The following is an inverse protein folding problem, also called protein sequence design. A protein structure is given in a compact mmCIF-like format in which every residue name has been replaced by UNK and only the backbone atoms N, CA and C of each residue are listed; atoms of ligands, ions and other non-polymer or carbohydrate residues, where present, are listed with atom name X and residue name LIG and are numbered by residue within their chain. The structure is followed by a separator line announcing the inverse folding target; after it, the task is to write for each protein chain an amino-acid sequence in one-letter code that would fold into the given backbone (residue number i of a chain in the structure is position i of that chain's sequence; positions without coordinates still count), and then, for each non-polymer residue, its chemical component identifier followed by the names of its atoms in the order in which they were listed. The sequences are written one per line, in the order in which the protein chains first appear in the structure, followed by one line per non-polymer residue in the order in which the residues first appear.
data_IF_663153316117
#
_entry.id   IF_663153316117
#
_cell.length_a   1.000
_cell.length_b   1.000
_cell.length_c   1.000
_cell.angle_alpha   90.00
_cell.angle_beta   90.00
_cell.angle_gamma   90.00
#
_symmetry.space_group_name_H-M   'P 1'
#
loop_
_entity.id
_entity.type
_entity.pdbx_description
1 polymer ?
#
# COMPACT_ATOMS: atom_id res chain seq x y z
N UNK A 1 -51.29 -31.40 -11.38
CA UNK A 1 -50.01 -31.67 -9.93
C UNK A 1 -49.97 -33.21 -10.45
N UNK A 2 -48.74 -33.58 -10.79
CA UNK A 2 -47.16 -33.08 -10.75
C UNK A 2 -46.23 -33.94 -11.69
N UNK A 3 -46.18 -32.78 -12.68
CA UNK A 3 -44.76 -33.11 -13.25
C UNK A 3 -43.49 -31.80 -13.77
N UNK A 4 -44.14 -30.65 -13.37
CA UNK A 4 -43.12 -29.53 -13.57
C UNK A 4 -42.13 -29.33 -12.51
N UNK A 5 -42.24 -29.71 -11.21
CA UNK A 5 -40.84 -29.40 -10.00
C UNK A 5 -39.93 -30.27 -9.94
N UNK A 6 -39.72 -31.15 -10.77
CA UNK A 6 -38.55 -32.12 -10.60
C UNK A 6 -37.22 -31.46 -11.22
N UNK A 7 -37.51 -30.97 -12.14
CA UNK A 7 -36.81 -30.35 -13.54
C UNK A 7 -35.47 -29.41 -12.60
N UNK A 8 -36.19 -28.31 -12.42
CA UNK A 8 -35.77 -27.31 -11.19
C UNK A 8 -35.10 -27.70 -9.96
N UNK A 9 -35.49 -28.68 -9.60
CA UNK A 9 -34.87 -29.15 -8.25
C UNK A 9 -33.30 -30.05 -8.49
N UNK A 10 -33.11 -30.72 -9.42
CA UNK A 10 -31.52 -31.11 -10.28
C UNK A 10 -30.97 -29.85 -10.65
N UNK A 11 -31.40 -29.14 -11.14
CA UNK A 11 -30.79 -27.90 -11.84
C UNK A 11 -30.30 -26.84 -10.29
N UNK A 12 -31.18 -27.09 -9.61
CA UNK A 12 -30.65 -26.32 -8.42
C UNK A 12 -29.53 -26.71 -7.91
N UNK A 13 -29.67 -28.56 -7.46
CA UNK A 13 -28.38 -29.58 -6.99
C UNK A 13 -27.60 -28.99 -7.65
N UNK A 14 -27.38 -29.21 -8.84
CA UNK A 14 -25.93 -28.85 -9.88
C UNK A 14 -25.56 -27.74 -9.81
N UNK A 15 -25.91 -26.67 -9.68
CA UNK A 15 -25.46 -25.41 -9.06
C UNK A 15 -24.65 -24.96 -7.95
N UNK A 16 -25.99 -25.71 -6.49
CA UNK A 16 -25.21 -25.53 -5.74
C UNK A 16 -23.94 -26.37 -5.36
N UNK A 17 -24.02 -27.88 -6.11
CA UNK A 17 -22.56 -28.69 -6.44
C UNK A 17 -21.17 -28.07 -6.79
N UNK A 18 -21.75 -27.09 -8.21
CA UNK A 18 -20.74 -26.25 -8.80
C UNK A 18 -20.09 -25.41 -7.89
N UNK A 19 -20.71 -24.57 -7.32
CA UNK A 19 -20.32 -23.78 -6.15
C UNK A 19 -19.44 -24.22 -5.45
N UNK A 20 -19.83 -25.37 -4.72
CA UNK A 20 -18.99 -26.06 -3.97
C UNK A 20 -17.70 -26.77 -4.09
N UNK A 21 -18.00 -26.52 -5.64
CA UNK A 21 -16.60 -27.38 -5.93
C UNK A 21 -15.44 -25.95 -6.46
N UNK A 22 -16.25 -25.00 -7.44
CA UNK A 22 -15.00 -23.82 -7.56
C UNK A 22 -14.85 -22.93 -6.08
N UNK A 23 -15.66 -23.50 -5.09
CA UNK A 23 -15.03 -22.79 -4.17
C UNK A 23 -13.65 -23.81 -3.27
N UNK A 24 -14.20 -24.60 -3.31
CA UNK A 24 -12.79 -26.18 -3.20
C UNK A 24 -11.58 -25.61 -3.99
N UNK A 25 -11.69 -25.65 -4.81
CA UNK A 25 -10.80 -24.83 -6.14
C UNK A 25 -9.90 -23.88 -5.96
N UNK A 26 -10.88 -22.50 -5.60
CA UNK A 26 -10.60 -21.24 -4.90
C UNK A 26 -9.34 -21.42 -3.48
N UNK A 27 -10.07 -21.98 -2.72
CA UNK A 27 -9.14 -22.66 -1.78
C UNK A 27 -8.49 -23.58 -2.25
N UNK A 28 -8.10 -24.62 -2.85
CA UNK A 28 -7.04 -25.26 -3.00
C UNK A 28 -6.43 -24.24 -3.70
N UNK A 29 -6.27 -23.15 -4.93
CA UNK A 29 -5.70 -22.14 -5.33
C UNK A 29 -5.09 -21.63 -4.44
N UNK A 30 -5.51 -21.03 -3.06
CA UNK A 30 -4.33 -20.40 -2.16
C UNK A 30 -3.94 -21.52 -1.43
N UNK A 31 -3.54 -23.06 -1.37
CA UNK A 31 -2.98 -24.15 -0.60
C UNK A 31 -2.25 -24.87 -2.49
N UNK A 32 -1.43 -24.09 -3.00
CA UNK A 32 -0.15 -24.68 -3.97
C UNK A 32 0.25 -24.38 -5.01
N UNK A 33 1.27 -23.47 -4.58
CA UNK A 33 2.19 -23.31 -5.41
C UNK A 33 3.27 -23.47 -4.75
N UNK A 34 2.83 -25.08 -4.48
CA UNK A 34 4.47 -26.08 -3.67
C UNK A 34 4.72 -26.88 -4.26
N UNK A 35 6.01 -26.65 -5.72
CA UNK A 35 6.53 -27.02 -6.54
C UNK A 35 7.89 -27.27 -5.38
N UNK A 36 7.54 -28.98 -4.72
CA UNK A 36 8.43 -29.84 -4.52
C UNK A 36 8.54 -30.20 -2.80
N UNK A 37 7.82 -31.11 -2.56
CA UNK A 37 7.21 -31.52 -1.01
C UNK A 37 7.62 -32.95 -1.57
N UNK A 38 8.85 -33.32 -1.09
CA UNK A 38 9.31 -34.46 -0.53
C UNK A 38 8.69 -34.55 1.15
N UNK A 39 7.41 -34.90 1.51
CA UNK A 39 7.07 -35.16 3.08
C UNK A 39 6.98 -36.51 3.13
N UNK A 40 8.22 -37.04 4.24
CA UNK A 40 7.84 -38.55 5.35
C UNK A 40 7.34 -37.76 6.32
N UNK A 41 6.33 -37.51 7.10
CA UNK A 41 6.28 -37.49 8.23
C UNK A 41 4.36 -37.69 8.77
N UNK A 42 4.29 -37.64 9.90
CA UNK A 42 3.20 -38.03 10.64
C UNK A 42 2.19 -36.70 11.27
N UNK A 43 1.43 -36.38 10.92
CA UNK A 43 0.35 -35.69 11.96
C UNK A 43 1.06 -34.78 12.96
N UNK A 44 1.49 -35.20 13.42
CA UNK A 44 2.52 -34.40 14.78
C UNK A 44 3.60 -33.51 14.33
N UNK A 45 3.85 -33.76 13.14
CA UNK A 45 5.12 -32.75 12.82
C UNK A 45 4.39 -31.83 11.55
N UNK A 46 3.37 -31.97 11.46
CA UNK A 46 2.11 -31.10 10.46
C UNK A 46 1.57 -30.21 11.22
N UNK A 47 1.23 -30.32 12.25
CA UNK A 47 1.01 -29.13 13.63
C UNK A 47 2.12 -28.26 14.01
N UNK A 48 3.17 -29.03 14.61
CA UNK A 48 4.12 -28.03 14.80
C UNK A 48 4.69 -27.07 13.34
N UNK A 49 4.72 -28.02 11.98
CA UNK A 49 5.20 -26.88 11.33
C UNK A 49 4.37 -25.46 11.05
N UNK A 50 3.16 -25.53 11.12
CA UNK A 50 2.00 -24.31 10.54
C UNK A 50 2.08 -23.37 12.04
N UNK A 51 2.22 -24.12 13.20
CA UNK A 51 2.64 -22.84 14.37
C UNK A 51 3.72 -22.30 14.15
N UNK A 52 4.56 -22.82 13.47
CA UNK A 52 6.02 -22.26 13.77
C UNK A 52 6.28 -21.26 12.12
N UNK A 53 5.21 -21.74 11.44
CA UNK A 53 5.03 -20.33 10.05
C UNK A 53 4.47 -19.50 10.02
N UNK A 54 3.17 -19.45 11.13
CA UNK A 54 2.42 -18.33 11.19
C UNK A 54 3.43 -17.38 12.69
N UNK A 55 4.25 -18.21 13.32
CA UNK A 55 5.58 -17.31 14.23
C UNK A 55 6.11 -16.66 13.36
N UNK A 56 6.33 -16.89 12.39
CA UNK A 56 7.30 -16.00 11.30
C UNK A 56 7.10 -15.44 10.53
N UNK A 57 5.50 -15.56 9.57
CA UNK A 57 4.60 -14.56 9.17
C UNK A 57 4.49 -13.55 10.20
N UNK A 58 3.99 -13.72 11.76
CA UNK A 58 4.14 -12.74 12.40
C UNK A 58 5.41 -11.95 12.42
N UNK A 59 6.46 -12.62 12.70
CA UNK A 59 7.43 -11.64 12.96
C UNK A 59 8.13 -10.81 11.62
N UNK A 60 7.86 -11.45 10.65
CA UNK A 60 7.89 -10.36 9.23
C UNK A 60 6.80 -9.24 9.08
N UNK A 61 5.69 -9.31 9.59
CA UNK A 61 4.98 -8.08 9.50
C UNK A 61 5.47 -7.26 10.23
N UNK A 62 5.86 -7.84 11.73
CA UNK A 62 6.29 -6.92 12.80
C UNK A 62 7.70 -6.15 12.27
N UNK A 63 8.73 -6.75 11.48
CA UNK A 63 9.78 -6.22 10.85
C UNK A 63 9.49 -5.40 10.46
N UNK A 64 8.38 -5.35 9.25
CA UNK A 64 7.65 -5.20 7.95
C UNK A 64 7.29 -3.35 8.16
N UNK A 65 6.67 -3.07 9.62
CA UNK A 65 6.15 -2.15 10.51
C UNK A 65 6.97 -1.69 10.76
N UNK A 66 8.07 -2.32 11.57
CA UNK A 66 9.48 -1.40 12.21
C UNK A 66 10.17 -0.62 11.39
N UNK A 67 10.59 -1.26 10.09
CA UNK A 67 11.18 -0.69 8.81
C UNK A 67 10.28 0.28 8.13
N UNK A 68 9.56 0.33 7.99
CA UNK A 68 8.62 1.43 7.13
C UNK A 68 9.28 2.77 7.50
N UNK A 69 9.30 3.08 8.36
CA UNK A 69 9.75 4.80 8.79
C UNK A 69 8.42 5.69 8.04
N UNK A 70 9.24 6.43 8.43
CA UNK A 70 8.16 8.42 8.09
C UNK A 70 8.56 8.38 6.24
N UNK A 71 9.73 7.74 5.75
CA UNK A 71 9.51 7.93 4.59
C UNK A 71 10.16 6.76 3.14
N UNK A 72 9.44 7.16 1.82
CA UNK A 72 9.80 5.91 1.02
C UNK A 72 11.43 5.47 1.20
N UNK A 73 12.14 6.56 1.06
CA UNK A 73 13.34 6.62 1.02
C UNK A 73 14.05 4.98 1.67
N UNK A 74 14.61 3.87 1.02
CA UNK A 74 15.05 3.11 1.41
C UNK A 74 14.36 1.96 2.45
N UNK A 75 13.47 1.70 2.12
CA UNK A 75 12.62 0.78 2.72
C UNK A 75 13.19 -0.28 2.14
N UNK A 76 13.18 -0.78 1.34
CA UNK A 76 13.78 -1.66 0.59
C UNK A 76 15.50 -2.27 1.28
N UNK A 77 16.10 -1.59 1.52
CA UNK A 77 17.45 -1.66 1.95
C UNK A 77 17.58 -2.06 3.52
N UNK A 78 16.37 -1.62 4.38
CA UNK A 78 16.31 -1.11 6.01
C UNK A 78 15.50 -2.63 5.93
N UNK A 79 14.09 -2.84 5.18
CA UNK A 79 13.79 -4.54 5.76
C UNK A 79 14.26 -5.64 4.97
N UNK A 80 15.01 -5.57 4.22
CA UNK A 80 16.14 -6.45 3.74
C UNK A 80 17.46 -6.97 4.64
N UNK A 81 17.86 -5.74 5.13
CA UNK A 81 18.76 -5.68 6.26
C UNK A 81 18.37 -6.77 7.15
N UNK A 82 16.95 -6.26 7.63
CA UNK A 82 16.14 -6.60 8.50
C UNK A 82 15.95 -8.45 8.93
N UNK A 83 15.31 -8.59 7.35
CA UNK A 83 15.72 -9.93 6.79
C UNK A 83 16.61 -10.74 7.15
N UNK A 84 17.67 -10.11 6.84
CA UNK A 84 19.13 -10.93 7.00
C UNK A 84 19.25 -11.19 8.61
N UNK A 85 19.50 -10.17 9.45
CA UNK A 85 19.34 -10.42 10.45
C UNK A 85 18.43 -11.06 11.18
N UNK A 86 17.25 -11.00 11.10
CA UNK A 86 16.20 -12.09 11.59
C UNK A 86 16.90 -13.84 10.98
N UNK A 87 17.04 -13.87 9.56
CA UNK A 87 17.29 -15.22 9.49
C UNK A 87 18.80 -15.62 10.17
N UNK A 88 19.70 -14.86 10.19
CA UNK A 88 20.55 -15.03 10.65
C UNK A 88 20.26 -15.29 12.61
N UNK A 89 20.06 -14.42 13.12
CA UNK A 89 19.51 -15.11 14.33
C UNK A 89 18.29 -16.10 14.91
N UNK A 90 17.66 -16.66 14.16
CA UNK A 90 16.32 -17.76 13.93
C UNK A 90 17.57 -18.59 13.47
N UNK A 91 18.46 -18.95 12.73
CA UNK A 91 19.27 -20.02 12.19
C UNK A 91 20.15 -20.64 13.50
N UNK A 92 20.55 -19.21 14.28
CA UNK A 92 21.45 -19.74 15.45
C UNK A 92 20.76 -19.67 16.50
N UNK A 93 19.83 -19.76 17.03
CA UNK A 93 19.13 -20.29 17.67
C UNK A 93 18.33 -21.63 17.50
N UNK A 94 17.53 -21.76 16.85
CA UNK A 94 17.16 -22.66 16.40
C UNK A 94 17.93 -23.95 15.61
N UNK A 95 18.95 -23.44 14.50
CA UNK A 95 19.36 -24.80 13.72
C UNK A 95 20.44 -25.21 14.45
N UNK A 96 20.98 -24.93 15.78
CA UNK A 96 21.85 -25.50 16.36
C UNK A 96 21.01 -26.42 17.65
N UNK A 97 19.48 -26.31 17.87
CA UNK A 97 19.00 -27.25 18.44
C UNK A 97 18.31 -28.52 17.49
N UNK A 98 17.57 -27.66 16.53
CA UNK A 98 16.86 -28.94 15.60
C UNK A 98 17.42 -29.00 14.38
N UNK A 99 18.50 -28.34 13.63
CA UNK A 99 18.75 -28.52 12.15
C UNK A 99 17.72 -27.89 11.33
N UNK A 100 17.02 -26.80 11.88
CA UNK A 100 16.34 -25.99 10.84
C UNK A 100 16.54 -25.40 10.63
N UNK A 101 16.24 -24.29 9.01
CA UNK A 101 17.36 -23.27 8.86
C UNK A 101 15.72 -22.66 8.08
N UNK A 102 15.71 -21.49 8.20
CA UNK A 102 15.06 -20.37 7.56
C UNK A 102 15.78 -19.12 6.47
N UNK A 103 15.60 -19.22 5.50
CA UNK A 103 16.31 -17.83 5.12
C UNK A 103 14.94 -17.12 4.18
N UNK A 104 14.92 -15.59 5.01
CA UNK A 104 13.95 -14.80 4.48
C UNK A 104 14.55 -14.07 3.31
N UNK A 105 13.93 -13.13 2.08
CA UNK A 105 14.29 -12.64 1.18
C UNK A 105 13.07 -11.49 0.83
N UNK A 106 13.74 -10.21 0.88
CA UNK A 106 12.52 -9.52 -0.37
C UNK A 106 12.61 -9.84 -1.13
N UNK A 107 11.09 -10.43 -2.12
CA UNK A 107 10.77 -9.92 -3.47
C UNK A 107 10.13 -8.88 -4.09
N UNK A 108 10.98 -8.36 -4.57
CA UNK A 108 10.33 -6.83 -5.14
C UNK A 108 9.60 -6.74 -6.33
N UNK A 109 9.08 -8.00 -7.18
CA UNK A 109 9.24 -8.47 -8.22
C UNK A 109 7.80 -9.58 -7.72
N UNK A 110 7.13 -9.38 -6.71
CA UNK A 110 5.71 -10.47 -6.40
C UNK A 110 5.24 -9.32 -5.34
N UNK A 111 6.20 -8.05 -4.58
CA UNK A 111 5.43 -7.31 -3.80
C UNK A 111 4.51 -6.11 -4.56
N UNK A 112 3.62 -5.71 -3.99
CA UNK A 112 2.62 -5.03 -4.33
C UNK A 112 2.29 -3.43 -4.02
N UNK A 113 2.12 -2.81 -5.02
CA UNK A 113 2.56 -1.26 -4.77
C UNK A 113 2.79 -0.61 -5.77
N UNK A 114 2.50 0.74 -5.70
CA UNK A 114 3.25 1.43 -6.75
C UNK A 114 3.90 2.89 -6.40
N UNK A 115 5.18 3.71 -6.16
CA UNK A 115 5.05 5.10 -6.11
C UNK A 115 5.47 5.65 -7.21
N UNK A 116 4.65 7.00 -7.10
CA UNK A 116 4.43 8.41 -7.77
C UNK A 116 5.15 9.16 -6.84
N UNK A 117 6.74 9.46 -7.82
CA UNK A 117 7.43 10.70 -7.11
C UNK A 117 7.42 11.71 -8.01
N UNK A 118 6.98 13.33 -7.18
CA UNK A 118 7.12 14.43 -8.14
C UNK A 118 8.01 15.87 -6.93
N UNK A 119 8.98 14.97 -6.01
CA UNK A 119 10.42 15.55 -5.55
C UNK A 119 11.23 16.08 -6.08
N UNK A 120 11.64 15.78 -7.47
CA UNK A 120 12.58 15.98 -8.66
C UNK A 120 13.15 16.95 -8.38
N UNK A 121 14.32 17.61 -8.49
CA UNK A 121 14.29 19.03 -8.99
C UNK A 121 15.37 19.21 -10.60
N UNK A 122 14.93 20.24 -11.48
CA UNK A 122 14.33 21.37 -10.85
C UNK A 122 12.64 21.15 -10.59
N UNK A 123 12.05 21.18 -9.17
CA UNK A 123 10.81 20.91 -8.99
C UNK A 123 9.64 21.74 -9.87
N UNK A 124 9.65 21.86 -11.74
CA UNK A 124 9.14 23.12 -12.36
C UNK A 124 7.96 22.70 -12.60
N UNK A 125 6.94 22.89 -11.74
CA UNK A 125 5.09 23.31 -11.36
C UNK A 125 5.03 21.74 -11.02
N UNK A 126 3.86 21.87 -10.33
CA UNK A 126 3.05 20.51 -10.61
C UNK A 126 2.05 20.43 -11.75
N UNK A 127 2.76 18.77 -11.99
CA UNK A 127 2.47 18.32 -13.27
C UNK A 127 1.28 17.34 -13.41
N UNK A 128 0.86 16.89 -14.65
CA UNK A 128 0.51 15.51 -14.30
C UNK A 128 1.76 14.48 -14.88
N UNK A 129 1.83 13.50 -14.03
CA UNK A 129 2.85 12.41 -13.91
C UNK A 129 3.44 11.49 -15.43
N UNK A 130 3.44 12.95 -16.04
CA UNK A 130 3.22 12.46 -17.82
C UNK A 130 3.24 14.32 -18.35
N UNK A 131 4.67 14.69 -18.96
CA UNK A 131 4.56 16.67 -19.54
C UNK A 131 4.06 16.59 -20.03
N UNK A 132 2.77 16.14 -20.05
CA UNK A 132 1.21 17.35 -20.35
C UNK A 132 0.74 18.24 -19.37
N UNK A 133 1.10 19.61 -19.28
CA UNK A 133 -0.05 20.22 -18.31
C UNK A 133 -1.36 20.19 -18.27
N UNK A 134 -1.80 19.13 -18.56
CA UNK A 134 -3.55 18.79 -18.06
C UNK A 134 -3.86 19.24 -16.68
N UNK A 135 -4.53 19.68 -16.48
CA UNK A 135 -5.27 20.50 -15.01
C UNK A 135 -6.08 19.61 -13.92
N UNK A 136 -6.10 18.44 -14.48
CA UNK A 136 -6.73 17.14 -14.04
C UNK A 136 -6.09 16.00 -14.49
N UNK A 137 -5.79 15.01 -12.96
CA UNK A 137 -5.33 13.93 -13.62
C UNK A 137 -6.06 12.84 -12.52
N UNK A 138 -6.43 11.26 -12.65
CA UNK A 138 -6.55 10.43 -11.84
C UNK A 138 -4.82 9.76 -11.49
N UNK A 139 -4.50 10.30 -9.79
CA UNK A 139 -3.46 9.36 -9.22
C UNK A 139 -3.32 8.08 -9.02
N UNK A 140 -4.51 7.79 -8.07
CA UNK A 140 -4.86 6.31 -8.58
C UNK A 140 -6.22 5.91 -8.17
N UNK A 141 -6.65 5.16 -8.78
CA UNK A 141 -7.97 4.12 -8.39
C UNK A 141 -8.34 3.26 -7.87
N UNK A 142 -9.05 2.96 -7.38
CA UNK A 142 -9.46 1.53 -6.54
C UNK A 142 -8.37 0.98 -5.39
N UNK A 143 -7.33 2.23 -4.97
CA UNK A 143 -6.60 2.11 -4.21
C UNK A 143 -7.57 1.13 -2.59
N UNK A 144 -6.55 0.22 -2.44
CA UNK A 144 -7.14 -0.54 -1.28
C UNK A 144 -6.13 0.03 -0.16
N UNK A 145 -4.73 0.26 -0.56
CA UNK A 145 -3.60 0.47 0.33
C UNK A 145 -2.92 2.02 0.05
N UNK A 146 -2.86 2.71 0.74
CA UNK A 146 -1.47 3.95 0.95
C UNK A 146 -0.49 4.27 2.20
N UNK A 147 0.57 3.65 1.77
CA UNK A 147 1.64 3.96 2.34
C UNK A 147 2.05 5.26 2.85
N UNK A 148 2.20 5.74 1.61
CA UNK A 148 2.64 7.23 1.88
C UNK A 148 1.96 8.31 1.00
N UNK A 149 1.53 10.01 1.35
CA UNK A 149 0.17 10.53 0.67
C UNK A 149 1.19 12.17 1.30
N UNK A 150 2.65 12.65 0.91
CA UNK A 150 3.25 13.77 1.64
C UNK A 150 2.98 14.04 0.34
N UNK A 151 2.65 15.48 0.50
CA UNK A 151 2.45 17.27 -0.29
C UNK A 151 2.87 18.58 0.15
N UNK A 152 3.70 19.24 -1.00
CA UNK A 152 4.46 20.28 -0.48
C UNK A 152 3.88 21.28 -1.10
N UNK A 153 3.43 22.33 -0.33
CA UNK A 153 2.81 23.37 -1.27
C UNK A 153 4.34 24.41 -1.17
N UNK A 154 4.61 24.95 -1.88
CA UNK A 154 6.18 25.26 -2.73
C UNK A 154 5.42 26.71 -2.79
N UNK A 155 4.31 27.51 -3.54
CA UNK A 155 4.65 28.69 -4.13
C UNK A 155 3.13 29.16 -4.54
N UNK A 156 2.84 30.36 -4.59
CA UNK A 156 1.55 30.91 -5.22
C UNK A 156 1.63 31.31 -5.86
N UNK A 157 2.00 31.14 -6.55
CA UNK A 157 2.33 31.65 -8.43
C UNK A 157 0.98 32.56 -8.97
N UNK A 158 0.02 33.02 -8.48
CA UNK A 158 -0.68 33.93 -9.10
C UNK A 158 -2.64 34.33 -8.63
N UNK A 159 -3.14 34.37 -9.92
CA UNK A 159 -4.82 34.62 -9.80
C UNK A 159 -5.18 33.55 -10.46
N UNK A 160 -6.39 32.54 -10.23
CA UNK A 160 -7.39 31.41 -10.99
C UNK A 160 -8.08 30.36 -9.84
N UNK A 161 -8.14 29.24 -10.32
CA UNK A 161 -8.72 28.09 -9.19
C UNK A 161 -7.29 27.55 -8.49
N UNK A 162 -7.82 27.61 -6.51
CA UNK A 162 -6.39 26.68 -6.51
C UNK A 162 -6.57 25.31 -6.75
N UNK A 163 -5.43 24.65 -6.33
CA UNK A 163 -4.68 23.28 -6.40
C UNK A 163 -5.79 22.48 -5.40
N UNK A 164 -6.71 21.51 -6.10
CA UNK A 164 -7.62 20.27 -4.83
C UNK A 164 -6.94 19.08 -5.26
N UNK A 165 -6.71 18.46 -3.99
CA UNK A 165 -6.53 17.14 -3.69
C UNK A 165 -8.53 16.56 -3.53
N UNK A 166 -8.58 15.82 -4.55
CA UNK A 166 -9.93 14.63 -4.01
C UNK A 166 -9.78 13.22 -3.82
N UNK A 167 -10.06 13.37 -2.09
CA UNK A 167 -10.14 11.65 -2.43
C UNK A 167 -11.79 11.26 -2.14
N UNK A 168 -12.07 10.12 -3.20
CA UNK A 168 -13.36 9.72 -3.05
C UNK A 168 -13.33 8.26 -2.92
N UNK A 169 -14.32 7.75 -2.61
CA UNK A 169 -15.07 6.31 -2.95
C UNK A 169 -16.51 6.11 -3.57
N UNK A 170 -17.11 5.34 -2.80
CA UNK A 170 -18.61 5.09 -3.87
C UNK A 170 -19.24 6.54 -3.66
N UNK A 171 -19.38 6.52 -2.24
CA UNK A 171 -20.43 7.55 -1.67
C UNK A 171 -20.17 8.75 -1.55
N UNK A 172 -18.81 8.94 -1.00
CA UNK A 172 -18.55 10.43 -0.05
C UNK A 172 -17.32 11.45 -0.57
N UNK A 173 -16.92 12.09 -0.17
CA UNK A 173 -16.08 12.62 -1.22
C UNK A 173 -15.15 13.69 0.16
N UNK A 174 -13.86 13.61 0.26
CA UNK A 174 -13.22 14.33 0.98
C UNK A 174 -11.95 15.14 0.17
N UNK A 175 -11.89 16.35 0.56
CA UNK A 175 -11.17 17.44 -0.39
C UNK A 175 -10.30 18.53 0.30
N UNK A 176 -8.78 18.09 -0.08
CA UNK A 176 -7.78 19.43 0.40
C UNK A 176 -7.44 20.23 -0.69
N UNK A 177 -7.22 21.64 -0.64
CA UNK A 177 -7.39 22.79 -1.24
C UNK A 177 -6.01 23.68 -0.85
N UNK A 178 -5.42 23.49 -1.92
CA UNK A 178 -4.48 24.69 -1.62
C UNK A 178 -4.84 26.20 -2.09
N UNK A 179 -5.14 26.94 -1.65
CA UNK A 179 -5.09 28.09 -1.60
C UNK A 179 -4.12 29.09 -1.06
N UNK A 180 -4.52 30.20 -1.28
CA UNK A 180 -4.43 31.74 -0.74
C UNK A 180 -4.83 33.41 -1.84
N UNK A 181 -4.42 34.08 -0.91
CA UNK A 181 -4.97 35.08 -1.29
C UNK A 181 -3.63 36.10 -2.09
N UNK A 182 -4.28 35.71 -3.36
CA UNK A 182 -2.89 36.41 -4.34
C UNK A 182 -3.92 38.23 -4.69
N UNK A 183 -2.21 39.11 -4.73
CA UNK A 183 -1.28 38.67 -4.01
C UNK A 183 -0.63 38.89 -2.75
N UNK A 184 0.02 37.78 -2.71
CA UNK A 184 0.71 37.46 -1.18
C UNK A 184 0.78 36.19 -0.60
N UNK A 185 1.68 36.26 0.30
CA UNK A 185 3.02 35.53 0.54
C UNK A 185 2.02 34.29 1.34
N UNK A 186 1.08 34.63 1.79
CA UNK A 186 -0.26 33.48 3.41
C UNK A 186 -0.47 32.67 2.20
N UNK A 187 -0.28 31.13 2.16
CA UNK A 187 -1.02 29.97 1.84
C UNK A 187 -1.68 29.52 2.88
N UNK A 188 -3.00 28.66 2.15
CA UNK A 188 -3.63 28.07 3.22
C UNK A 188 -4.40 26.77 2.12
N UNK A 189 -4.39 25.81 3.46
CA UNK A 189 -4.41 24.66 3.33
C UNK A 189 -6.11 24.37 4.06
N UNK A 190 -7.18 24.21 2.71
CA UNK A 190 -8.42 24.20 3.64
C UNK A 190 -9.03 22.11 3.56
N UNK A 191 -9.13 21.81 4.38
CA UNK A 191 -9.83 20.62 4.00
C UNK A 191 -11.50 20.84 3.95
N UNK A 192 -12.31 19.98 3.55
CA UNK A 192 -13.63 20.42 3.27
C UNK A 192 -14.23 21.52 3.39
N UNK A 193 -13.35 22.41 2.65
CA UNK A 193 -13.68 24.00 2.48
C UNK A 193 -13.47 24.89 3.82
N UNK A 194 -12.78 24.32 5.04
CA UNK A 194 -12.52 24.52 6.35
C UNK A 194 -10.67 25.16 5.97
N UNK A 195 -10.29 26.15 6.14
CA UNK A 195 -9.34 26.56 6.74
C UNK A 195 -8.00 25.48 7.75
N UNK A 196 -7.20 24.86 7.83
CA UNK A 196 -6.71 24.33 9.18
C UNK A 196 -5.49 24.29 8.85
N UNK A 197 -4.84 25.24 8.00
CA UNK A 197 -3.41 25.12 7.95
C UNK A 197 -3.38 26.71 6.98
N UNK A 198 -2.09 27.65 7.56
CA UNK A 198 -1.98 28.73 6.75
C UNK A 198 -0.63 29.16 7.41
N UNK A 199 0.54 29.64 6.44
CA UNK A 199 1.49 30.08 6.73
C UNK A 199 2.01 30.87 5.00
N UNK A 200 3.23 31.37 5.58
CA UNK A 200 4.21 32.20 4.26
C UNK A 200 5.02 31.54 3.92
N UNK A 201 5.35 30.29 4.46
CA UNK A 201 6.41 29.68 3.79
C UNK A 201 5.94 28.39 2.94
N UNK A 202 7.00 27.30 2.94
CA UNK A 202 6.43 26.06 2.46
C UNK A 202 5.84 25.41 3.22
N UNK A 203 4.16 24.57 3.16
CA UNK A 203 3.92 24.07 3.78
C UNK A 203 3.85 22.77 3.56
N UNK A 204 4.30 21.45 4.29
CA UNK A 204 4.57 20.31 3.99
C UNK A 204 3.15 19.49 4.69
N UNK A 205 2.70 19.04 3.68
CA UNK A 205 1.28 18.23 4.80
C UNK A 205 1.47 16.70 4.64
N UNK A 206 1.25 15.95 5.52
CA UNK A 206 1.22 14.14 5.60
C UNK A 206 -0.79 13.99 5.30
N UNK A 207 -1.03 13.83 4.44
CA UNK A 207 -2.81 13.55 4.35
C UNK A 207 -3.11 12.20 5.07
N UNK A 208 -2.28 11.36 5.69
CA UNK A 208 -2.34 9.94 6.10
C UNK A 208 -2.26 10.28 7.27
N UNK A 209 -1.37 11.07 7.59
CA UNK A 209 -1.20 11.73 9.13
C UNK A 209 -1.79 12.80 9.68
N UNK A 210 -2.67 13.35 8.60
CA UNK A 210 -3.16 14.42 8.89
C UNK A 210 -2.59 15.69 9.67
N UNK A 211 -1.11 15.62 9.44
CA UNK A 211 -0.99 16.56 9.56
C UNK A 211 -0.25 17.86 8.86
N UNK A 212 -0.06 18.70 9.12
CA UNK A 212 0.82 20.27 8.13
C UNK A 212 1.56 21.22 9.25
N UNK A 213 3.26 21.19 8.62
CA UNK A 213 4.00 21.70 8.52
C UNK A 213 4.24 23.14 8.41
N UNK A 214 4.84 24.27 8.83
CA UNK A 214 5.13 25.10 8.59
C UNK A 214 6.43 25.47 9.67
N UNK A 215 7.68 26.29 9.38
CA UNK A 215 8.88 26.63 9.79
C UNK A 215 7.76 27.24 11.41
N UNK A 216 8.62 26.46 12.48
CA UNK A 216 8.19 26.71 13.97
C UNK A 216 6.64 26.35 14.37
N UNK A 217 6.03 26.22 13.45
CA UNK A 217 4.45 25.33 13.58
C UNK A 217 3.95 24.47 13.41
N UNK A 218 3.39 23.46 13.64
CA UNK A 218 2.43 21.84 13.32
C UNK A 218 1.41 22.36 13.58
N UNK A 219 0.19 21.68 12.73
CA UNK A 219 -1.21 21.83 13.02
C UNK A 219 -1.65 20.38 12.30
N UNK A 220 -3.07 20.00 13.00
CA UNK A 220 -3.43 18.93 12.70
C UNK A 220 -4.97 19.33 12.10
N UNK A 221 -5.38 18.22 11.40
CA UNK A 221 -6.30 18.28 9.83
C UNK A 221 -7.09 16.80 10.29
N UNK A 222 -8.63 16.45 10.53
CA UNK A 222 -8.91 15.27 9.80
C UNK A 222 -8.81 14.45 8.93
N UNK A 223 -7.86 13.28 8.95
CA UNK A 223 -7.66 12.66 7.66
C UNK A 223 -8.69 12.34 6.77
N UNK A 224 -8.74 11.73 5.77
CA UNK A 224 -9.76 10.78 4.77
C UNK A 224 -9.82 9.67 4.98
N UNK A 225 -8.95 8.89 5.75
CA UNK A 225 -9.22 8.02 6.62
C UNK A 225 -9.96 7.94 7.72
N UNK A 226 -10.35 8.74 8.50
CA UNK A 226 -11.46 8.76 9.46
C UNK A 226 -12.70 9.34 8.92
N UNK A 227 -12.84 9.68 8.21
CA UNK A 227 -14.46 10.01 7.08
C UNK A 227 -14.74 9.16 6.36
N UNK A 228 -13.58 8.48 5.39
CA UNK A 228 -14.22 7.29 3.86
C UNK A 228 -13.65 5.96 4.60
N UNK A 229 -14.34 5.18 3.99
CA UNK A 229 -13.93 3.86 3.87
C UNK A 229 -13.23 3.25 2.49
N UNK A 230 -12.67 2.82 2.29
CA UNK A 230 -11.89 2.25 1.00
C UNK A 230 -12.25 1.49 0.20
N UNK A 231 -12.59 1.12 -0.95
CA UNK A 231 -11.62 1.39 -1.82
C UNK A 231 -11.27 3.02 -2.33
N UNK A 232 -10.39 3.63 -2.36
CA UNK A 232 -10.11 5.11 -2.49
C UNK A 232 -10.02 5.62 -4.16
N UNK A 233 -10.32 6.40 -4.99
CA UNK A 233 -9.93 6.96 -6.01
C UNK A 233 -9.49 8.46 -5.39
N UNK A 234 -8.31 8.49 -6.18
CA UNK A 234 -7.49 10.06 -5.97
C UNK A 234 -7.62 10.62 -6.91
N UNK A 235 -8.14 11.46 -7.16
CA UNK A 235 -8.00 13.05 -8.22
C UNK A 235 -6.92 14.02 -7.92
N UNK A 236 -6.06 14.85 -8.85
CA UNK A 236 -5.91 15.97 -8.69
C UNK A 236 -5.77 16.93 -9.81
N UNK A 237 -6.48 17.98 -9.51
CA UNK A 237 -7.09 18.94 -10.10
C UNK A 237 -6.23 20.23 -9.57
N UNK A 238 -5.29 20.49 -11.03
CA UNK A 238 -4.17 21.42 -10.61
C UNK A 238 -4.27 22.80 -11.14
N UNK A 239 -4.89 23.59 -10.06
CA UNK A 239 -4.84 25.34 -10.28
C UNK A 239 -3.96 26.03 -10.46
N UNK A 240 -3.96 27.32 -11.77
CA UNK A 240 -2.81 27.92 -11.83
C UNK A 240 -2.01 28.77 -11.01
N UNK A 241 -2.66 28.78 -10.03
CA UNK A 241 -2.39 29.40 -8.49
C UNK A 241 -1.12 28.79 -7.85
N UNK A 242 -0.61 27.57 -8.15
CA UNK A 242 0.25 27.34 -7.37
C UNK A 242 1.45 26.21 -7.64
N UNK A 243 2.35 26.35 -6.98
CA UNK A 243 3.70 25.67 -7.40
C UNK A 243 3.54 23.71 -6.36
N UNK A 244 3.31 22.83 -6.43
CA UNK A 244 3.19 21.63 -5.73
C UNK A 244 4.26 21.26 -5.90
N UNK A 245 4.48 19.87 -4.91
CA UNK A 245 4.98 18.77 -5.19
C UNK A 245 4.48 17.66 -4.27
N UNK A 246 4.70 15.87 -4.84
CA UNK A 246 4.07 15.20 -3.63
C UNK A 246 4.53 13.92 -4.25
N UNK A 247 4.92 13.13 -3.12
CA UNK A 247 5.30 11.94 -3.00
C UNK A 247 3.86 10.73 -2.39
N UNK A 248 3.63 9.75 -3.37
CA UNK A 248 2.76 9.06 -3.22
C UNK A 248 3.06 7.49 -3.42
N UNK A 249 2.63 7.08 -2.53
CA UNK A 249 2.77 5.06 -2.69
C UNK A 249 1.37 4.77 -2.16
N UNK A 250 1.02 3.85 -3.04
CA UNK A 250 -0.22 2.76 -3.05
C UNK A 250 -0.63 1.74 -3.65
N UNK A 251 -1.22 0.74 -2.83
CA UNK A 251 -1.54 -0.59 -4.38
C UNK A 251 -3.21 -0.26 -4.75
N UNK A 252 -3.09 -0.06 -5.95
CA UNK A 252 -4.26 0.51 -6.73
C UNK A 252 -3.79 0.23 -8.10
N UNK A 253 -4.91 0.84 -8.58
CA UNK A 253 -4.48 1.41 -10.45
C UNK A 253 -3.78 2.13 -10.84
N UNK A 254 -2.74 2.28 -11.52
CA UNK A 254 -2.13 3.58 -11.87
C UNK A 254 -2.24 3.93 -13.48
N UNK A 255 -3.15 3.28 -14.24
CA UNK A 255 -3.30 3.42 -15.80
C UNK A 255 -3.12 4.35 -16.36
N UNK A 256 -3.47 5.58 -15.61
CA UNK A 256 -3.39 7.06 -16.07
C UNK A 256 -1.88 7.53 -16.31
N UNK A 257 -0.92 7.22 -15.18
CA UNK A 257 0.13 7.51 -14.48
C UNK A 257 1.23 7.04 -15.68
N UNK A 258 1.69 7.52 -16.35
CA UNK A 258 2.81 7.27 -17.55
C UNK A 258 3.99 6.73 -16.75
N UNK A 259 4.27 5.25 -17.26
CA UNK A 259 5.27 4.22 -16.81
C UNK A 259 6.78 4.78 -16.31
N UNK A 260 6.93 5.79 -16.98
CA UNK A 260 8.83 6.41 -16.57
C UNK A 260 8.74 7.41 -15.32
N UNK A 261 7.15 7.36 -14.76
CA UNK A 261 6.89 8.66 -13.74
C UNK A 261 6.39 7.56 -12.63
N UNK A 262 6.04 6.34 -12.50
CA UNK A 262 5.67 5.28 -11.59
C UNK A 262 6.70 4.11 -11.44
N UNK A 263 7.43 3.88 -10.29
CA UNK A 263 7.87 2.56 -10.13
C UNK A 263 7.25 1.41 -9.23
N UNK A 264 7.75 0.10 -9.05
CA UNK A 264 7.38 -0.35 -8.39
C UNK A 264 8.14 -0.01 -7.01
N UNK A 265 6.93 -0.29 -5.57
CA UNK A 265 7.48 -0.34 -4.09
C UNK A 265 6.62 -0.85 -3.28
N UNK A 266 7.32 -1.38 -2.42
CA UNK A 266 6.72 -2.70 -1.76
C UNK A 266 5.92 -2.04 -0.95
N UNK A 267 4.67 -1.27 -0.98
CA UNK A 267 3.21 -0.72 0.03
C UNK A 267 3.26 -2.69 0.66
N UNK A 268 2.55 -3.53 0.20
CA UNK A 268 2.68 -4.84 0.75
C UNK A 268 4.04 -5.95 0.50
N UNK A 269 5.23 -5.50 1.25
CA UNK A 269 6.16 -6.46 0.49
C UNK A 269 5.52 -7.81 0.38
N UNK A 270 6.21 -8.57 -0.26
CA UNK A 270 6.35 -10.27 -0.50
C UNK A 270 8.01 -10.44 -0.01
N UNK A 271 7.83 -11.69 0.90
CA UNK A 271 8.94 -12.16 1.32
C UNK A 271 9.65 -13.55 0.68
N UNK A 272 10.18 -14.08 0.05
CA UNK A 272 10.24 -15.23 -0.28
C UNK A 272 11.40 -16.06 1.25
N UNK A 273 10.57 -17.33 1.79
CA UNK A 273 10.77 -18.04 2.75
C UNK A 273 11.06 -19.12 1.90
N UNK A 274 12.65 -19.33 2.44
CA UNK A 274 12.99 -21.20 2.38
C UNK A 274 13.64 -21.44 3.59
N UNK A 275 12.40 -22.62 3.68
CA UNK A 275 12.41 -23.71 5.03
C UNK A 275 13.37 -24.99 4.48
N UNK A 276 14.24 -25.16 5.69
CA UNK A 276 15.40 -26.67 4.99
C UNK A 276 15.30 -27.25 6.71
N UNK A 277 14.11 -28.30 7.05
CA UNK A 277 14.33 -29.05 7.94
C UNK A 277 14.88 -30.32 7.38
N UNK A 278 15.58 -31.45 8.69
CA UNK A 278 16.11 -32.24 8.47
C UNK A 278 14.98 -33.49 7.94
N UNK A 279 13.71 -33.64 7.73
CA UNK A 279 12.71 -34.26 6.74
C UNK A 279 11.71 -33.47 5.63
N UNK A 280 12.25 -32.43 5.67
CA UNK A 280 11.44 -31.24 4.46
C UNK A 280 12.33 -30.35 3.96
N UNK A 281 12.61 -29.77 2.73
CA UNK A 281 12.58 -28.63 2.40
C UNK A 281 12.15 -28.05 1.37
N UNK A 282 11.33 -26.73 1.61
CA UNK A 282 10.24 -25.66 0.90
C UNK A 282 10.36 -24.72 0.82
N UNK A 283 10.03 -24.05 -0.33
CA UNK A 283 9.81 -22.60 -0.19
C UNK A 283 8.80 -22.06 -0.70
N UNK A 284 8.85 -20.91 -0.03
CA UNK A 284 7.21 -20.16 0.04
C UNK A 284 7.30 -18.43 -0.30
N UNK A 285 6.44 -17.90 -0.79
CA UNK A 285 6.53 -16.28 -0.98
C UNK A 285 4.94 -15.74 0.02
N UNK A 286 5.44 -15.08 1.12
CA UNK A 286 4.18 -14.87 1.25
C UNK A 286 3.97 -12.66 1.48
N UNK A 287 2.86 -12.75 1.03
CA UNK A 287 2.80 -10.94 1.24
C UNK A 287 2.09 -10.89 2.45
N UNK A 288 3.10 -9.87 3.06
CA UNK A 288 3.28 -9.35 4.21
C UNK A 288 2.41 -7.94 4.41
N UNK A 289 1.46 -8.14 5.11
CA UNK A 289 0.40 -7.58 5.20
C UNK A 289 1.28 -6.76 6.53
N UNK A 290 2.05 -5.04 6.49
CA UNK A 290 2.22 -4.46 7.40
C UNK A 290 0.41 -3.99 8.17
N UNK A 291 0.26 -3.86 9.10
CA UNK A 291 -0.08 -3.13 10.02
C UNK A 291 -0.63 -1.54 9.74
N UNK A 292 -1.57 -1.03 9.42
CA UNK A 292 -2.00 0.49 9.64
C UNK A 292 -1.86 1.05 11.41
N UNK A 293 -0.63 1.26 12.13
CA UNK A 293 -0.57 1.64 13.29
C UNK A 293 -1.27 1.82 13.86
#
# INVERSE_FOLDING_TARGET
MVANDRGQLLLIGGIAVAIVVFSTILFAHSLAVTDGITTTGSADTIERSADREASVERDLRRLATETRGDDLDGFEERYGHALRNYTRTHNRVVGSREGTYLNATLNESASLGTTVNQTDTPAEKFKKPGGGGGNKWSLVNESTRIAVFNVTYVNLDGGGNPTTIVVENETDRWTMTLAGTPPGPNKEILVNGVTRCSGSANIDADLLAGTCETPGTSQTYPTFLDELEGPYNITIKHGPQSRVTYLFAAVGDFSDIDSSEKTSYPVVPAVDTTYDTPSASYNRTVLVEVGDG
#
